data_IF_895102408178
#
_entry.id   IF_895102408178
#
_cell.length_a   1.000
_cell.length_b   1.000
_cell.length_c   1.000
_cell.angle_alpha   90.00
_cell.angle_beta   90.00
_cell.angle_gamma   90.00
#
_symmetry.space_group_name_H-M   'P 1'
#
loop_
_entity.id
_entity.type
_entity.pdbx_description
1 polymer ?
#
# COMPACT_ATOMS: atom_id res chain seq x y z
N UNK A 1 4.56 22.82 21.80
CA UNK A 1 3.89 22.09 20.70
C UNK A 1 4.47 22.08 19.61
N UNK A 2 5.15 20.93 19.32
CA UNK A 2 6.26 20.68 18.26
C UNK A 2 5.81 21.43 16.96
N UNK A 3 6.39 22.00 15.77
CA UNK A 3 5.82 22.71 14.68
C UNK A 3 6.13 21.47 14.15
N UNK A 4 5.24 20.48 13.59
CA UNK A 4 5.33 19.38 12.38
C UNK A 4 5.77 20.12 11.43
N UNK A 5 6.83 20.08 10.53
CA UNK A 5 7.31 20.62 10.05
C UNK A 5 6.90 20.00 8.77
N UNK A 6 6.03 20.74 8.07
CA UNK A 6 4.92 20.70 6.71
C UNK A 6 5.52 20.70 5.94
N UNK A 7 6.44 19.82 5.75
CA UNK A 7 7.41 19.80 4.15
C UNK A 7 6.44 19.95 3.00
N UNK A 8 6.54 21.75 2.57
CA UNK A 8 6.33 22.80 1.83
C UNK A 8 6.86 21.67 -0.05
N UNK A 9 5.97 20.45 0.20
CA UNK A 9 6.62 19.94 -1.03
C UNK A 9 5.36 20.66 -2.30
N UNK A 10 6.09 20.79 -3.53
CA UNK A 10 5.23 21.59 -4.59
C UNK A 10 4.83 20.70 -5.26
N UNK A 11 3.07 21.33 -5.48
CA UNK A 11 1.80 20.22 -5.91
C UNK A 11 2.54 19.84 -7.21
N UNK A 12 1.74 18.80 -7.45
CA UNK A 12 2.23 18.14 -8.63
C UNK A 12 1.29 16.84 -8.70
N UNK A 13 0.62 16.85 -10.18
CA UNK A 13 -0.52 15.90 -10.65
C UNK A 13 -0.63 14.96 -9.91
N UNK A 14 0.75 13.92 -9.70
CA UNK A 14 0.87 12.58 -9.07
C UNK A 14 0.74 12.99 -7.81
N UNK A 15 1.17 13.72 -7.04
CA UNK A 15 0.96 13.63 -5.29
C UNK A 15 -0.17 13.28 -4.87
N UNK A 16 -0.38 12.57 -4.07
CA UNK A 16 -1.38 12.45 -2.93
C UNK A 16 -1.28 13.79 -2.21
N UNK A 17 -2.91 14.52 -2.39
CA UNK A 17 -2.94 15.80 -1.34
C UNK A 17 -3.66 15.47 -0.54
N UNK A 18 -4.78 14.73 -0.37
CA UNK A 18 -5.30 14.54 1.07
C UNK A 18 -4.59 13.15 1.86
N UNK A 19 -4.39 12.06 1.54
CA UNK A 19 -4.27 10.63 2.22
C UNK A 19 -2.49 10.49 2.59
N UNK A 20 -2.08 10.27 3.16
CA UNK A 20 -0.42 10.14 3.55
C UNK A 20 0.10 8.94 2.75
N UNK A 21 0.10 8.97 1.46
CA UNK A 21 0.49 8.01 0.81
C UNK A 21 1.62 8.42 -0.14
N UNK A 22 2.59 7.21 -1.04
CA UNK A 22 3.15 7.42 -1.82
C UNK A 22 3.55 5.94 -2.92
N UNK A 23 3.93 6.22 -3.91
CA UNK A 23 4.51 5.21 -4.84
C UNK A 23 5.85 4.95 -4.81
N UNK A 24 6.39 4.24 -5.27
CA UNK A 24 7.59 3.71 -5.97
C UNK A 24 7.84 4.78 -6.89
N UNK A 25 8.96 5.15 -7.98
CA UNK A 25 9.26 5.23 -9.04
C UNK A 25 9.17 4.54 -10.07
N UNK A 26 9.76 3.07 -9.51
CA UNK A 26 9.40 1.66 -10.13
C UNK A 26 8.30 1.29 -11.13
N UNK A 27 8.09 0.85 -12.08
CA UNK A 27 6.78 0.44 -12.69
C UNK A 27 7.25 -1.58 -12.65
N UNK A 28 6.49 -2.02 -12.22
CA UNK A 28 6.37 -3.50 -12.29
C UNK A 28 5.97 -3.98 -13.59
N UNK A 29 7.33 -4.55 -13.79
CA UNK A 29 6.93 -5.15 -15.60
C UNK A 29 7.44 -6.41 -15.03
N UNK A 30 6.43 -7.66 -15.43
CA UNK A 30 7.00 -9.13 -15.70
C UNK A 30 7.04 -9.90 -14.24
N UNK A 31 7.84 -10.28 -13.79
CA UNK A 31 7.81 -10.91 -12.16
C UNK A 31 8.68 -10.29 -11.82
N UNK A 32 8.36 -9.74 -10.13
CA UNK A 32 8.96 -8.92 -9.19
C UNK A 32 8.86 -9.67 -7.96
N UNK A 33 9.68 -9.28 -6.83
CA UNK A 33 9.58 -10.02 -6.03
C UNK A 33 10.66 -8.42 -5.23
N UNK A 34 10.26 -8.05 -3.88
CA UNK A 34 10.83 -7.19 -2.68
C UNK A 34 10.54 -7.69 -1.71
N UNK A 35 11.54 -7.12 -0.45
CA UNK A 35 10.85 -7.10 0.74
C UNK A 35 10.74 -5.63 1.14
N UNK A 36 10.03 -5.39 2.21
CA UNK A 36 10.09 -4.17 3.36
C UNK A 36 10.07 -4.21 4.67
N UNK A 37 10.37 -3.87 5.30
CA UNK A 37 10.36 -4.08 6.58
C UNK A 37 9.19 -2.87 6.97
N UNK A 38 8.33 -3.31 8.27
CA UNK A 38 7.41 -2.11 8.64
C UNK A 38 7.01 -1.99 10.26
N UNK A 39 6.86 -0.42 10.22
CA UNK A 39 7.00 -0.45 11.71
C UNK A 39 5.41 0.38 12.38
N UNK A 40 4.92 -0.09 13.49
CA UNK A 40 3.98 0.93 13.94
C UNK A 40 2.62 0.09 14.13
N UNK A 41 1.42 0.45 14.02
CA UNK A 41 0.13 -0.39 13.70
C UNK A 41 -0.13 0.13 12.48
N UNK A 42 -1.38 -0.45 11.84
CA UNK A 42 -2.19 0.04 10.45
C UNK A 42 -0.86 0.38 9.47
N UNK A 43 0.33 -0.04 8.87
CA UNK A 43 1.30 0.20 8.15
C UNK A 43 0.17 -0.30 6.73
N UNK A 44 0.30 0.10 5.20
CA UNK A 44 -0.25 -0.14 4.30
C UNK A 44 1.10 -0.64 3.04
N UNK A 45 0.98 -1.79 2.72
CA UNK A 45 1.82 -2.26 1.60
C UNK A 45 1.11 -2.48 0.40
N UNK A 46 1.69 -1.36 -0.21
CA UNK A 46 -0.08 -1.85 -1.63
C UNK A 46 1.03 -1.67 -2.58
N UNK A 47 0.39 -2.36 -3.94
CA UNK A 47 0.51 -2.38 -5.28
C UNK A 47 -0.35 -1.99 -6.12
N UNK A 48 -0.34 -0.65 -6.96
CA UNK A 48 -1.56 0.44 -7.60
C UNK A 48 -1.31 0.55 -9.12
N UNK A 49 -1.71 0.72 -9.85
CA UNK A 49 -1.89 1.08 -10.98
C UNK A 49 -1.63 2.24 -11.24
N UNK A 50 -1.25 2.97 -12.26
CA UNK A 50 -0.62 4.51 -12.18
C UNK A 50 -1.92 5.20 -11.98
N UNK A 51 -3.38 4.42 -12.49
CA UNK A 51 -4.30 5.33 -13.00
C UNK A 51 -5.33 5.65 -11.53
N UNK A 52 -4.92 5.09 -10.22
CA UNK A 52 -5.11 5.73 -9.50
C UNK A 52 -5.24 7.45 -9.23
N UNK A 53 -6.50 7.66 -8.44
CA UNK A 53 -6.92 8.58 -8.36
C UNK A 53 -6.37 9.73 -7.13
N UNK A 54 -5.56 10.87 -7.35
CA UNK A 54 -4.63 11.31 -6.61
C UNK A 54 -5.37 12.57 -5.53
N UNK A 55 -6.38 13.10 -6.57
CA UNK A 55 -6.73 14.02 -5.09
C UNK A 55 -8.17 14.07 -4.72
N UNK A 56 -8.31 14.63 -3.74
CA UNK A 56 -9.11 15.19 -2.64
C UNK A 56 -9.61 13.78 -1.73
N UNK A 57 -10.91 14.33 -0.73
CA UNK A 57 -11.10 13.56 -0.10
C UNK A 57 -12.00 12.24 -0.65
N UNK A 58 -11.53 11.23 -1.42
CA UNK A 58 -12.49 10.10 -1.50
C UNK A 58 -11.38 9.02 -1.81
N UNK A 59 -12.37 7.68 -1.67
CA UNK A 59 -12.15 6.05 -1.28
C UNK A 59 -10.85 5.60 -2.64
N UNK A 60 -11.34 6.70 -3.46
CA UNK A 60 -11.11 6.38 -5.24
C UNK A 60 -9.25 6.92 -5.37
N UNK A 61 -9.35 7.46 -4.01
CA UNK A 61 -7.63 7.93 -3.92
C UNK A 61 -6.87 6.94 -2.99
N UNK A 62 -7.56 6.06 -2.14
CA UNK A 62 -7.04 5.67 -1.07
C UNK A 62 -6.80 3.80 -1.20
N UNK A 63 -5.48 3.43 -1.22
CA UNK A 63 -5.15 2.00 -1.53
C UNK A 63 -6.08 1.09 -0.91
N UNK A 64 -6.34 -0.05 -1.80
CA UNK A 64 -6.99 -1.10 -1.41
C UNK A 64 -8.79 -0.66 -1.73
N UNK A 65 -9.04 0.25 -1.46
CA UNK A 65 -10.42 1.26 -1.63
C UNK A 65 -11.07 1.83 -2.86
N UNK A 66 -10.51 0.75 -3.73
CA UNK A 66 -10.63 1.07 -5.18
C UNK A 66 -10.37 -0.21 -6.25
N UNK A 67 -10.93 -0.21 -7.66
CA UNK A 67 -9.88 -1.34 -8.74
C UNK A 67 -8.83 -1.26 -8.94
N UNK A 68 -8.67 0.03 -8.61
CA UNK A 68 -6.90 0.07 -9.35
C UNK A 68 -5.56 -0.38 -8.42
N UNK A 69 -5.90 -1.10 -7.24
CA UNK A 69 -5.33 -0.74 -6.06
C UNK A 69 -5.70 -2.62 -5.62
N UNK A 70 -4.37 -2.98 -4.71
CA UNK A 70 -4.27 -4.27 -3.63
C UNK A 70 -3.63 -3.68 -2.60
N UNK A 71 -3.72 -4.22 -1.23
CA UNK A 71 -3.02 -3.51 -0.17
C UNK A 71 -3.10 -4.71 0.77
N UNK A 72 -2.24 -4.43 1.73
CA UNK A 72 -2.19 -5.13 3.17
C UNK A 72 -1.68 -4.79 4.23
N UNK A 73 -2.32 -4.40 5.16
CA UNK A 73 -2.44 -3.80 5.96
C UNK A 73 -1.75 -4.38 7.30
N UNK A 74 -0.54 -3.74 7.89
CA UNK A 74 0.28 -4.92 8.67
C UNK A 74 -0.11 -3.81 10.10
N UNK A 75 -0.29 -5.17 11.14
CA UNK A 75 -0.48 -4.46 12.56
C UNK A 75 -0.25 -6.00 13.28
N UNK A 76 0.39 -4.99 15.26
CA UNK A 76 0.55 -6.25 15.55
C UNK A 76 0.31 -7.80 15.89
N UNK A 77 -0.57 -7.43 15.64
CA UNK A 77 -1.41 -8.54 15.56
C UNK A 77 -2.50 -9.29 14.71
N UNK A 78 -2.41 -8.83 13.01
CA UNK A 78 -3.43 -9.08 11.88
C UNK A 78 -2.71 -8.40 10.53
N UNK A 79 -2.87 -9.33 9.64
CA UNK A 79 -2.63 -9.02 8.24
C UNK A 79 -4.11 -8.31 7.90
N UNK A 80 -4.60 -7.44 6.93
CA UNK A 80 -5.91 -7.49 6.26
C UNK A 80 -5.62 -7.20 5.31
N UNK A 81 -5.83 -8.14 3.90
CA UNK A 81 -5.62 -7.40 2.52
C UNK A 81 -6.97 -6.92 2.03
N UNK A 82 -6.73 -5.41 1.18
CA UNK A 82 -8.01 -4.85 0.80
C UNK A 82 -7.61 -4.66 -0.88
N UNK A 83 -9.32 -5.00 -1.59
CA UNK A 83 -9.02 -4.66 -2.61
C UNK A 83 -10.50 -3.91 -3.09
N UNK A 84 -11.01 -3.23 -3.38
CA UNK A 84 -12.11 -2.70 -4.13
C UNK A 84 -12.94 -2.74 -3.30
N UNK A 85 -12.98 -1.69 -1.89
CA UNK A 85 -13.53 -1.91 -1.01
C UNK A 85 -14.04 -3.16 0.16
N UNK A 86 -13.67 -4.10 -0.48
CA UNK A 86 -13.85 -5.26 0.45
C UNK A 86 -12.34 -5.45 1.27
N UNK A 87 -12.44 -6.35 2.55
CA UNK A 87 -11.54 -6.56 2.96
C UNK A 87 -11.22 -7.74 3.90
N UNK A 88 -10.42 -8.87 3.46
CA UNK A 88 -10.37 -9.94 3.99
C UNK A 88 -9.14 -10.21 4.90
N UNK A 89 -9.66 -10.19 6.37
CA UNK A 89 -8.76 -10.34 7.38
C UNK A 89 -7.93 -12.32 7.20
N UNK A 90 -6.06 -12.01 7.36
CA UNK A 90 -5.08 -12.46 6.92
C UNK A 90 -4.95 -13.44 8.42
N UNK A 91 -5.37 -14.61 8.94
CA UNK A 91 -4.85 -14.98 9.98
C UNK A 91 -3.77 -15.43 9.59
N UNK A 92 -2.82 -14.58 10.30
CA UNK A 92 -1.34 -14.72 10.48
C UNK A 92 -1.43 -15.08 11.99
N UNK A 93 -0.34 -16.05 12.52
CA UNK A 93 -0.26 -16.46 13.66
C UNK A 93 0.57 -15.31 14.70
N UNK A 94 1.19 -15.76 15.72
CA UNK A 94 1.77 -14.27 16.43
C UNK A 94 2.65 -13.55 14.52
N UNK A 95 2.49 -12.35 14.58
CA UNK A 95 3.45 -12.12 13.52
C UNK A 95 4.70 -11.55 14.22
N UNK A 96 5.55 -12.42 14.31
CA UNK A 96 6.92 -12.60 14.52
C UNK A 96 7.74 -11.47 13.95
N UNK A 97 7.87 -11.57 12.25
CA UNK A 97 7.93 -10.54 11.67
C UNK A 97 7.88 -9.54 11.68
N UNK A 98 8.57 -8.08 11.42
CA UNK A 98 8.00 -6.70 10.98
C UNK A 98 8.63 -6.81 9.36
N UNK A 99 8.55 -7.78 8.50
CA UNK A 99 9.05 -7.85 7.22
C UNK A 99 7.83 -8.37 6.50
N UNK A 100 7.40 -8.09 5.27
CA UNK A 100 6.82 -8.47 4.35
C UNK A 100 7.36 -8.46 3.26
N UNK A 101 7.05 -9.87 2.37
CA UNK A 101 7.57 -10.19 1.20
C UNK A 101 6.72 -10.05 0.05
N UNK A 102 6.55 -9.32 -0.99
CA UNK A 102 5.70 -9.01 -2.47
C UNK A 102 6.86 -9.62 -3.12
N UNK A 103 5.54 -10.43 -4.04
CA UNK A 103 5.43 -10.86 -5.15
C UNK A 103 4.95 -10.35 -5.92
N UNK A 104 4.91 -9.95 -7.09
CA UNK A 104 4.30 -9.86 -8.53
C UNK A 104 4.22 -10.89 -9.73
N UNK A 105 3.35 -11.38 -10.97
CA UNK A 105 3.50 -11.95 -12.02
C UNK A 105 2.26 -11.01 -13.01
N UNK A 106 2.70 -9.76 -13.01
CA UNK A 106 1.64 -9.08 -14.08
C UNK A 106 0.97 -10.13 -14.79
N UNK A 107 2.13 -11.10 -15.63
CA UNK A 107 1.53 -11.67 -16.76
C UNK A 107 0.34 -12.64 -16.32
N UNK A 108 0.44 -13.59 -15.34
CA UNK A 108 -0.45 -13.98 -14.42
C UNK A 108 -1.00 -13.73 -13.58
N UNK A 109 -1.69 -12.50 -13.71
CA UNK A 109 -2.29 -11.84 -13.29
C UNK A 109 -2.12 -11.83 -11.45
N UNK A 110 -1.28 -12.62 -10.82
CA UNK A 110 -0.78 -12.54 -9.44
C UNK A 110 -0.17 -12.12 -8.53
N UNK A 111 -0.93 -11.46 -7.25
CA UNK A 111 -0.02 -10.66 -6.10
C UNK A 111 -0.10 -11.88 -5.28
N UNK A 112 1.14 -11.65 -4.73
CA UNK A 112 1.06 -12.83 -2.81
C UNK A 112 2.24 -11.85 -2.18
N UNK A 113 1.86 -11.79 -1.13
CA UNK A 113 2.67 -11.40 0.47
C UNK A 113 3.24 -12.35 0.99
N UNK A 114 3.98 -12.47 1.74
CA UNK A 114 4.91 -13.45 2.49
C UNK A 114 5.29 -12.59 3.81
N UNK A 115 4.86 -13.35 5.26
CA UNK A 115 5.51 -13.04 6.34
C UNK A 115 6.64 -13.73 6.95
#
# INVERSE_FOLDING_TARGET
MSEQNRKSYPDHPDRFDFYPQVLCVESLTGRCYWETEWSGNYVNISVSYKEIKRKGMSYDCLFGCNVNSWSLICSDHRFTALHNYNSTAVSAGSVSSKRVGVYVDVSGGTLSFYS
#
